data_IF_613950741048
#
_entry.id   IF_613950741048
#
_cell.length_a   1.000
_cell.length_b   1.000
_cell.length_c   1.000
_cell.angle_alpha   90.00
_cell.angle_beta   90.00
_cell.angle_gamma   90.00
#
_symmetry.space_group_name_H-M   'P 1'
#
loop_
_entity.id
_entity.type
_entity.pdbx_description
1 polymer ?
#
# COMPACT_ATOMS: atom_id res chain seq x y z
N UNK A 1 23.83 48.19 50.24
CA UNK A 1 22.64 46.98 50.45
C UNK A 1 22.53 46.02 49.75
N UNK A 2 22.66 44.73 50.04
CA UNK A 2 22.90 43.83 48.19
C UNK A 2 21.22 43.12 48.32
N UNK A 3 21.61 43.17 46.75
CA UNK A 3 20.30 42.57 46.53
C UNK A 3 20.70 41.03 46.16
N UNK A 4 19.45 40.34 46.74
CA UNK A 4 19.24 38.91 47.14
C UNK A 4 18.83 38.79 45.72
N UNK A 5 19.30 37.71 44.65
CA UNK A 5 18.98 36.49 43.73
C UNK A 5 18.27 35.42 44.48
N UNK A 6 17.00 35.66 44.15
CA UNK A 6 16.39 34.26 44.55
C UNK A 6 16.32 33.30 43.12
N UNK A 7 16.79 32.45 42.78
CA UNK A 7 17.10 31.42 41.73
C UNK A 7 15.65 30.70 41.97
N UNK A 8 14.80 30.20 40.88
CA UNK A 8 14.05 29.18 41.42
C UNK A 8 15.00 27.86 41.04
N UNK A 9 14.18 26.77 42.04
CA UNK A 9 14.75 25.37 41.85
C UNK A 9 13.63 24.59 41.16
N UNK A 10 14.11 24.24 39.58
CA UNK A 10 13.15 23.23 38.93
C UNK A 10 13.46 22.07 39.93
N UNK A 11 12.48 21.61 41.05
CA UNK A 11 11.68 20.39 40.30
C UNK A 11 11.51 19.62 39.65
N UNK A 12 12.04 18.26 39.01
CA UNK A 12 11.88 17.65 37.90
C UNK A 12 10.83 16.52 39.12
N UNK A 13 9.60 16.71 38.13
CA UNK A 13 8.68 15.51 38.54
C UNK A 13 8.75 14.09 37.45
N UNK A 14 9.54 13.13 38.28
CA UNK A 14 9.77 12.54 37.16
C UNK A 14 8.17 11.42 37.44
N UNK A 15 7.46 11.34 36.51
CA UNK A 15 6.29 10.80 35.97
C UNK A 15 6.70 9.28 35.71
N UNK A 16 6.83 8.40 36.74
CA UNK A 16 7.01 6.50 36.72
C UNK A 16 5.39 6.57 36.20
N UNK A 17 5.50 6.12 34.82
CA UNK A 17 4.77 5.63 34.11
C UNK A 17 3.87 4.17 35.28
N UNK A 18 2.94 3.60 35.09
CA UNK A 18 2.30 2.38 35.28
C UNK A 18 3.43 1.36 34.53
N UNK A 19 3.97 0.50 35.72
CA UNK A 19 4.23 -0.48 35.11
C UNK A 19 3.19 -1.64 35.03
N UNK A 20 2.08 -2.02 33.89
CA UNK A 20 1.37 -2.89 33.39
C UNK A 20 2.38 -4.08 33.59
N UNK A 21 2.12 -5.00 34.78
CA UNK A 21 2.65 -6.28 34.76
C UNK A 21 2.25 -6.97 33.49
N UNK A 22 2.41 -7.86 32.46
CA UNK A 22 2.57 -8.50 31.45
C UNK A 22 2.66 -9.81 32.59
N UNK A 23 1.49 -10.53 33.09
CA UNK A 23 2.19 -12.16 33.27
C UNK A 23 2.61 -13.09 31.69
N UNK A 24 3.36 -12.90 31.30
CA UNK A 24 3.79 -13.58 30.37
C UNK A 24 4.18 -15.02 31.23
N UNK A 25 3.79 -16.26 30.81
CA UNK A 25 3.19 -17.40 31.09
C UNK A 25 5.08 -17.37 31.01
N UNK A 26 5.82 -18.49 31.80
CA UNK A 26 7.29 -18.51 32.57
C UNK A 26 7.08 -19.07 31.07
N UNK A 27 8.22 -18.44 29.85
CA UNK A 27 8.88 -18.73 28.80
C UNK A 27 9.79 -19.92 29.37
N UNK A 28 9.52 -21.46 29.63
CA UNK A 28 10.66 -22.39 29.93
C UNK A 28 11.45 -22.66 29.03
N UNK A 29 12.79 -22.29 29.10
CA UNK A 29 13.96 -23.01 27.98
C UNK A 29 13.64 -24.26 27.86
N UNK A 30 13.19 -24.67 26.31
CA UNK A 30 13.08 -25.70 25.79
C UNK A 30 14.44 -26.47 26.22
N UNK A 31 13.96 -27.68 27.06
CA UNK A 31 14.59 -28.76 27.58
C UNK A 31 15.18 -29.73 26.28
N UNK A 32 16.55 -29.87 26.40
CA UNK A 32 17.35 -30.64 25.75
C UNK A 32 16.59 -32.14 24.96
N UNK A 33 14.97 -32.49 25.92
CA UNK A 33 14.54 -33.25 25.05
C UNK A 33 13.56 -33.07 24.20
N UNK A 34 13.15 -31.78 23.68
CA UNK A 34 11.86 -31.20 22.67
C UNK A 34 13.13 -31.11 21.58
N UNK A 35 12.57 -32.01 20.65
CA UNK A 35 12.86 -32.00 18.92
C UNK A 35 12.36 -30.64 18.64
N UNK A 36 13.00 -29.09 18.44
CA UNK A 36 12.38 -28.30 17.89
C UNK A 36 12.86 -27.67 16.45
N UNK A 37 11.83 -28.02 15.61
CA UNK A 37 12.23 -27.41 13.93
C UNK A 37 12.53 -26.58 13.85
N UNK A 38 14.17 -26.00 14.15
CA UNK A 38 15.01 -24.85 13.78
C UNK A 38 14.79 -24.61 12.36
N UNK A 39 14.85 -23.81 11.84
CA UNK A 39 14.38 -23.31 9.93
C UNK A 39 15.76 -23.19 9.79
N UNK A 40 17.04 -22.90 10.90
CA UNK A 40 18.31 -22.78 10.39
C UNK A 40 19.16 -23.93 10.29
N UNK A 41 18.38 -25.28 10.96
CA UNK A 41 18.76 -26.76 10.47
C UNK A 41 17.97 -27.15 9.64
N UNK A 42 17.09 -26.67 8.81
CA UNK A 42 16.47 -26.99 7.38
C UNK A 42 17.56 -26.54 6.06
N UNK A 43 18.53 -25.83 6.31
CA UNK A 43 19.08 -25.60 5.55
C UNK A 43 18.03 -25.07 4.03
N UNK A 44 17.02 -23.77 4.30
CA UNK A 44 16.13 -23.82 3.42
C UNK A 44 16.86 -23.08 2.55
N UNK A 45 16.90 -23.15 1.15
CA UNK A 45 17.56 -22.72 0.42
C UNK A 45 16.30 -21.53 -0.44
N UNK A 46 17.13 -20.63 -1.01
CA UNK A 46 16.40 -19.36 -1.72
C UNK A 46 15.08 -20.21 -2.14
N UNK A 47 15.08 -21.30 -3.10
CA UNK A 47 14.11 -21.71 -3.69
C UNK A 47 12.68 -22.46 -2.42
N UNK A 48 13.24 -23.23 -2.03
CA UNK A 48 11.96 -23.29 -0.58
C UNK A 48 11.77 -22.50 -0.27
N UNK A 49 12.09 -21.07 0.23
CA UNK A 49 11.37 -19.79 0.38
C UNK A 49 10.68 -19.51 -0.53
N UNK A 50 10.81 -19.28 -2.23
CA UNK A 50 10.26 -18.77 -3.46
C UNK A 50 8.94 -20.20 -3.11
N UNK A 51 9.39 -21.24 -3.10
CA UNK A 51 7.79 -21.86 -3.06
C UNK A 51 6.78 -21.90 -2.38
N UNK A 52 7.72 -20.85 -0.78
CA UNK A 52 6.42 -20.96 0.36
C UNK A 52 6.08 -19.81 0.07
N UNK A 53 6.31 -18.81 -1.16
CA UNK A 53 5.67 -17.35 -0.87
C UNK A 53 4.35 -17.90 -1.98
N UNK A 54 4.85 -19.11 -3.81
CA UNK A 54 4.22 -19.34 -4.20
C UNK A 54 3.01 -19.97 -3.41
N UNK A 55 2.92 -20.81 -2.72
CA UNK A 55 2.14 -21.62 -1.96
C UNK A 55 1.38 -20.58 -0.92
N UNK A 56 1.36 -19.63 -0.03
CA UNK A 56 0.74 -18.63 0.40
C UNK A 56 -0.16 -17.70 -0.55
N UNK A 57 0.52 -17.03 -2.19
CA UNK A 57 -0.23 -16.54 -2.75
C UNK A 57 -1.20 -17.15 -3.35
N UNK A 58 -1.30 -18.45 -3.80
CA UNK A 58 -1.82 -19.36 -4.05
C UNK A 58 -3.05 -19.78 -2.93
N UNK A 59 -3.04 -19.83 -2.08
CA UNK A 59 -4.10 -19.75 -0.52
C UNK A 59 -4.78 -18.48 -1.19
N UNK A 60 -4.08 -17.48 -1.16
CA UNK A 60 -4.64 -16.01 -0.72
C UNK A 60 -5.78 -15.70 -2.19
N UNK A 61 -5.40 -16.64 -3.51
CA UNK A 61 -5.92 -16.36 -4.47
C UNK A 61 -7.54 -17.20 -4.36
N UNK A 62 -7.40 -17.96 -3.54
CA UNK A 62 -8.69 -19.09 -3.29
C UNK A 62 -9.06 -18.24 -2.47
N UNK A 63 -8.85 -17.25 -1.68
CA UNK A 63 -9.45 -16.57 -0.72
C UNK A 63 -10.41 -15.11 -1.02
N UNK A 64 -9.43 -14.84 -2.22
CA UNK A 64 -10.00 -13.76 -2.61
C UNK A 64 -9.24 -12.40 -1.94
N UNK A 65 -7.89 -12.67 -1.36
CA UNK A 65 -7.35 -11.58 -0.12
C UNK A 65 -7.01 -10.79 -1.13
N UNK A 66 -6.84 -9.74 -0.38
CA UNK A 66 -6.07 -8.06 -0.88
C UNK A 66 -5.12 -8.00 -0.26
N UNK A 67 -3.74 -8.36 -2.11
CA UNK A 67 -2.22 -8.33 -1.45
C UNK A 67 -2.31 -6.41 -1.89
N UNK A 68 -1.11 -6.71 -1.37
CA UNK A 68 -0.53 -5.15 -1.84
C UNK A 68 1.25 -5.07 -1.84
N UNK A 69 1.38 -4.47 -3.51
CA UNK A 69 3.05 -5.04 -3.91
C UNK A 69 3.27 -3.21 -4.77
N UNK A 70 4.44 -3.32 -4.97
CA UNK A 70 4.85 -2.10 -5.85
C UNK A 70 4.89 -2.06 -7.29
N UNK A 71 4.42 -1.46 -7.92
CA UNK A 71 4.14 -1.00 -9.43
C UNK A 71 5.74 -1.29 -9.78
N UNK A 72 6.87 -1.79 -10.54
CA UNK A 72 7.70 -1.98 -10.85
C UNK A 72 8.09 -2.17 -12.97
N UNK A 73 6.85 -1.94 -13.07
CA UNK A 73 7.21 -1.59 -14.54
C UNK A 73 6.00 -2.20 -15.44
N UNK A 74 6.26 -2.13 -16.82
CA UNK A 74 5.02 -2.61 -18.32
C UNK A 74 5.94 -3.36 -18.66
N UNK A 75 5.38 -4.22 -19.28
CA UNK A 75 6.03 -5.41 -20.45
C UNK A 75 4.64 -5.73 -21.27
N UNK A 76 5.14 -5.54 -22.38
CA UNK A 76 4.18 -5.81 -23.73
C UNK A 76 4.49 -7.19 -23.70
N UNK A 77 3.07 -7.68 -23.82
CA UNK A 77 3.72 -9.37 -24.51
C UNK A 77 2.65 -9.11 -26.00
N UNK A 78 2.73 -10.10 -26.48
CA UNK A 78 1.86 -10.93 -27.70
C UNK A 78 0.52 -10.28 -27.81
N UNK A 79 0.44 -9.69 -26.66
CA UNK A 79 -1.54 -9.34 -26.56
C UNK A 79 -1.19 -7.84 -26.90
N UNK A 80 -2.83 -7.55 -27.20
CA UNK A 80 -2.96 -6.34 -27.22
C UNK A 80 -3.05 -5.73 -26.16
N UNK A 81 -3.22 -5.75 -24.96
CA UNK A 81 -3.13 -5.14 -24.21
C UNK A 81 -1.59 -5.14 -22.98
N UNK A 82 -1.05 -4.22 -22.57
CA UNK A 82 0.26 -3.39 -21.97
C UNK A 82 -0.31 -4.76 -20.35
N UNK A 83 0.78 -5.51 -19.46
CA UNK A 83 0.73 -5.70 -18.37
C UNK A 83 2.12 -5.21 -17.75
N UNK A 84 0.87 -4.82 -16.65
CA UNK A 84 1.68 -4.15 -15.53
C UNK A 84 2.50 -4.78 -14.50
N UNK A 85 3.16 -4.76 -14.47
CA UNK A 85 4.57 -5.54 -13.34
C UNK A 85 4.38 -5.17 -11.86
N UNK A 86 3.83 -5.90 -11.13
CA UNK A 86 3.38 -5.59 -9.56
C UNK A 86 4.96 -6.64 -8.94
N UNK A 87 5.41 -6.24 -8.17
CA UNK A 87 6.77 -6.87 -7.41
C UNK A 87 5.39 -6.91 -5.95
N UNK A 88 5.71 -8.10 -5.56
CA UNK A 88 4.94 -8.24 -4.22
C UNK A 88 6.22 -9.50 -3.73
N UNK A 89 7.04 -8.93 -2.73
CA UNK A 89 8.05 -9.75 -1.69
C UNK A 89 9.06 -10.68 -2.69
N UNK A 90 9.07 -10.07 -3.61
CA UNK A 90 10.26 -10.68 -4.88
C UNK A 90 9.06 -11.17 -6.34
N UNK A 91 8.36 -11.53 -5.78
CA UNK A 91 7.79 -12.21 -6.85
C UNK A 91 7.03 -11.59 -8.13
N UNK A 92 7.06 -11.65 -9.33
CA UNK A 92 6.51 -10.96 -10.35
C UNK A 92 4.96 -11.23 -10.78
N UNK A 93 4.12 -10.21 -10.25
CA UNK A 93 2.54 -10.67 -10.43
C UNK A 93 2.60 -9.58 -11.42
N UNK A 94 1.13 -10.13 -12.26
CA UNK A 94 1.10 -9.80 -13.88
C UNK A 94 -0.48 -8.98 -13.52
N UNK A 95 -0.88 -7.59 -13.87
CA UNK A 95 -1.95 -7.57 -14.37
C UNK A 95 -2.12 -6.83 -15.63
N UNK A 96 -3.08 -7.28 -16.32
CA UNK A 96 -3.54 -6.86 -17.67
C UNK A 96 -3.98 -4.90 -17.23
N UNK A 97 -3.54 -4.65 -18.33
CA UNK A 97 -3.99 -3.20 -18.33
C UNK A 97 -5.30 -2.67 -18.26
N UNK A 98 -6.47 -3.52 -18.85
CA UNK A 98 -7.50 -3.33 -18.22
C UNK A 98 -8.53 -3.34 -17.17
N UNK A 99 -7.63 -3.99 -16.42
CA UNK A 99 -7.77 -4.63 -15.05
C UNK A 99 -6.66 -3.54 -13.69
N UNK A 100 -6.20 -2.84 -14.36
CA UNK A 100 -4.84 -1.73 -13.30
C UNK A 100 -5.71 -0.73 -12.99
N UNK A 101 -6.64 0.35 -14.09
CA UNK A 101 -7.59 1.48 -13.13
C UNK A 101 -9.09 0.69 -13.43
N UNK A 102 -9.62 1.52 -12.93
CA UNK A 102 -11.28 1.70 -12.40
C UNK A 102 -11.95 2.28 -13.73
N UNK A 103 -11.32 3.17 -14.40
CA UNK A 103 -12.14 3.68 -15.40
C UNK A 103 -12.30 2.66 -17.41
N UNK A 104 -13.30 2.93 -17.63
CA UNK A 104 -13.20 2.30 -18.81
C UNK A 104 -11.58 2.36 -19.39
N UNK A 105 -11.32 1.27 -20.36
CA UNK A 105 -10.35 1.30 -21.03
C UNK A 105 -10.34 1.97 -22.11
N UNK A 106 -9.61 2.75 -22.91
CA UNK A 106 -9.68 4.26 -23.82
C UNK A 106 -9.78 3.26 -24.95
N UNK A 107 -10.60 3.73 -25.92
CA UNK A 107 -10.80 2.89 -27.32
C UNK A 107 -9.88 3.66 -28.61
N UNK A 108 -9.59 3.34 -29.18
CA UNK A 108 -9.02 3.64 -30.62
C UNK A 108 -7.21 3.37 -30.49
N UNK A 109 -6.80 4.34 -31.16
CA UNK A 109 -5.57 4.31 -31.77
C UNK A 109 -4.47 4.85 -30.50
N UNK A 110 -5.00 5.86 -29.65
CA UNK A 110 -4.57 6.73 -29.07
C UNK A 110 -4.60 6.17 -27.22
N UNK A 111 -5.18 5.02 -27.19
CA UNK A 111 -5.69 3.98 -26.00
C UNK A 111 -3.97 3.65 -25.43
N UNK A 112 -3.27 3.43 -26.00
CA UNK A 112 -1.59 2.56 -25.41
C UNK A 112 -0.87 3.67 -25.00
N UNK A 113 -1.07 4.79 -25.74
CA UNK A 113 -0.19 5.83 -25.40
C UNK A 113 -0.81 6.73 -23.72
N UNK A 114 -2.22 6.64 -23.92
CA UNK A 114 -2.74 7.44 -22.73
C UNK A 114 -2.82 7.07 -21.16
N UNK A 115 -2.88 5.29 -21.90
CA UNK A 115 -2.93 4.03 -20.71
C UNK A 115 -1.11 4.15 -20.23
N UNK A 116 -0.31 4.49 -21.30
CA UNK A 116 1.26 4.64 -20.80
C UNK A 116 1.59 5.92 -19.86
N UNK A 117 0.98 7.24 -20.25
CA UNK A 117 0.62 8.38 -19.56
C UNK A 117 0.34 8.29 -17.97
N UNK A 118 -0.81 7.18 -17.76
CA UNK A 118 -0.89 7.09 -16.66
C UNK A 118 -0.28 6.16 -15.79
N UNK A 119 0.17 4.84 -16.48
CA UNK A 119 0.67 3.80 -15.73
C UNK A 119 2.10 4.52 -15.30
N UNK A 120 2.95 5.74 -15.99
CA UNK A 120 3.59 5.97 -15.50
C UNK A 120 3.96 7.43 -14.22
N UNK A 121 3.22 7.47 -14.02
CA UNK A 121 2.48 8.43 -13.11
C UNK A 121 2.98 7.39 -11.43
N UNK A 122 2.06 6.08 -11.77
CA UNK A 122 1.82 5.01 -10.48
C UNK A 122 3.15 4.57 -10.41
N UNK A 123 3.97 4.53 -11.68
CA UNK A 123 5.31 3.46 -11.67
C UNK A 123 6.21 3.71 -10.13
N UNK A 124 6.19 2.66 -9.27
CA UNK A 124 7.30 3.05 -7.75
C UNK A 124 6.50 2.97 -6.86
N UNK A 125 5.02 3.18 -7.24
CA UNK A 125 3.95 3.37 -6.02
C UNK A 125 3.51 1.86 -5.72
N UNK A 126 2.87 1.65 -4.02
CA UNK A 126 2.20 1.05 -3.81
C UNK A 126 0.55 0.62 -4.21
N UNK A 127 0.38 -0.65 -4.68
CA UNK A 127 -0.97 -0.54 -4.81
C UNK A 127 -1.51 -1.68 -4.44
N UNK A 128 -2.98 -2.00 -4.03
CA UNK A 128 -3.64 -3.03 -3.35
C UNK A 128 -4.10 -3.83 -4.93
N UNK A 129 -4.15 -5.30 -4.60
CA UNK A 129 -4.17 -5.91 -5.77
C UNK A 129 -4.78 -7.24 -5.37
N UNK A 130 -5.44 -8.04 -6.29
CA UNK A 130 -6.22 -9.48 -5.92
C UNK A 130 -6.10 -10.28 -6.89
N UNK A 131 -5.36 -11.70 -6.20
CA UNK A 131 -5.27 -12.66 -7.56
C UNK A 131 -6.68 -13.16 -8.41
N UNK A 132 -6.11 -13.56 -9.75
CA UNK A 132 -7.32 -13.90 -10.56
C UNK A 132 -7.10 -15.35 -10.85
N UNK A 133 -5.67 -15.51 -10.75
CA UNK A 133 -5.07 -17.01 -11.05
C UNK A 133 -3.62 -17.25 -10.77
N UNK A 134 -3.74 -18.22 -10.09
CA UNK A 134 -1.57 -18.64 -9.90
C UNK A 134 -1.30 -19.98 -11.05
N UNK A 135 -0.28 -20.02 -11.47
CA UNK A 135 0.20 -21.19 -11.65
C UNK A 135 1.25 -21.44 -10.97
N UNK A 136 1.53 -22.88 -10.42
CA UNK A 136 2.85 -22.50 -9.57
C UNK A 136 3.39 -23.67 -10.42
N UNK A 137 3.63 -23.67 -11.61
CA UNK A 137 4.49 -24.72 -12.51
C UNK A 137 5.57 -23.53 -13.48
N UNK A 138 4.71 -22.66 -13.78
CA UNK A 138 5.52 -21.58 -14.29
C UNK A 138 5.89 -20.57 -13.95
N UNK A 139 5.16 -21.02 -12.41
CA UNK A 139 5.86 -19.23 -11.41
C UNK A 139 4.71 -18.07 -11.68
N UNK A 140 4.14 -17.79 -12.18
CA UNK A 140 3.32 -17.27 -12.89
C UNK A 140 2.16 -16.44 -12.42
N UNK A 141 1.86 -15.26 -12.05
CA UNK A 141 0.27 -14.87 -11.59
C UNK A 141 -0.03 -13.55 -12.22
N UNK A 142 -1.05 -13.88 -12.21
CA UNK A 142 -2.61 -12.71 -12.93
C UNK A 142 -3.41 -12.37 -11.66
N UNK A 143 -3.09 -10.75 -11.63
CA UNK A 143 -4.24 -10.18 -11.10
C UNK A 143 -4.63 -9.21 -11.37
N UNK A 144 -5.64 -8.82 -10.10
CA UNK A 144 -6.27 -7.35 -10.51
C UNK A 144 -6.75 -6.37 -9.64
N UNK A 145 -6.24 -5.09 -9.86
CA UNK A 145 -6.16 -3.78 -9.05
C UNK A 145 -7.53 -3.32 -9.01
N UNK A 146 -8.17 -3.57 -10.02
CA UNK A 146 -9.66 -3.22 -9.84
C UNK A 146 -10.58 -4.14 -9.17
N UNK A 147 -10.81 -5.01 -9.31
CA UNK A 147 -11.22 -6.20 -8.07
C UNK A 147 -10.91 -5.88 -6.38
N UNK A 148 -9.80 -5.15 -6.03
CA UNK A 148 -9.15 -4.86 -4.88
C UNK A 148 -9.96 -3.78 -4.44
N UNK A 149 -10.01 -3.16 -5.36
CA UNK A 149 -11.18 -1.90 -4.96
C UNK A 149 -12.19 -1.77 -4.99
N UNK A 150 -12.85 -2.52 -5.81
CA UNK A 150 -14.00 -2.81 -5.70
C UNK A 150 -14.39 -3.10 -5.03
N UNK A 151 -13.81 -4.51 -4.37
CA UNK A 151 -13.56 -4.99 -2.39
C UNK A 151 -13.91 -3.67 -1.57
N UNK A 152 -12.83 -2.90 -1.73
CA UNK A 152 -12.79 -2.01 -0.51
C UNK A 152 -14.27 -1.01 -0.41
N UNK A 153 -14.58 -0.54 -1.83
CA UNK A 153 -15.88 0.32 -2.01
C UNK A 153 -16.73 -0.57 -1.82
N UNK A 154 -17.02 -2.00 -2.10
CA UNK A 154 -18.37 -2.61 -1.13
C UNK A 154 -18.24 -2.69 -0.06
N UNK A 155 -16.91 -2.51 0.83
CA UNK A 155 -16.90 -2.73 2.24
C UNK A 155 -16.64 -1.09 2.99
N UNK A 156 -16.51 0.04 2.52
CA UNK A 156 -16.69 0.85 3.03
C UNK A 156 -17.31 2.39 2.71
N UNK A 157 -17.76 2.23 1.62
CA UNK A 157 -18.78 3.31 0.86
C UNK A 157 -19.62 2.37 0.73
N UNK A 158 -20.31 1.34 -0.18
CA UNK A 158 -21.74 1.15 0.00
C UNK A 158 -22.47 1.07 1.48
N UNK A 159 -21.39 0.66 2.54
CA UNK A 159 -21.58 0.58 3.96
C UNK A 159 -22.18 2.16 4.37
N UNK A 160 -21.42 3.34 3.65
CA UNK A 160 -21.91 4.99 4.29
C UNK A 160 -21.14 5.04 5.55
N UNK A 161 -19.98 4.12 5.50
CA UNK A 161 -18.77 4.77 6.50
C UNK A 161 -17.42 5.75 5.78
N UNK A 162 -17.66 5.46 4.43
CA UNK A 162 -16.96 6.95 4.03
C UNK A 162 -17.90 7.89 3.40
N UNK A 163 -18.21 9.15 4.18
CA UNK A 163 -19.15 10.11 3.49
C UNK A 163 -18.69 11.38 3.51
N UNK A 164 -19.29 12.73 3.02
CA UNK A 164 -18.98 13.69 3.15
C UNK A 164 -18.89 13.98 4.24
N UNK A 165 -17.91 15.41 4.92
CA UNK A 165 -17.04 15.92 5.60
C UNK A 165 -16.11 15.26 6.66
N UNK A 166 -15.78 13.66 6.36
CA UNK A 166 -14.97 12.85 7.45
C UNK A 166 -13.81 13.29 6.68
N UNK A 167 -12.68 12.82 7.66
CA UNK A 167 -11.23 12.61 7.52
C UNK A 167 -10.81 11.22 6.88
N UNK A 168 -10.44 11.15 6.24
CA UNK A 168 -9.36 9.46 5.68
C UNK A 168 -7.78 10.01 5.42
N UNK A 169 -7.72 8.61 5.88
CA UNK A 169 -6.06 8.59 5.41
C UNK A 169 -6.03 8.43 4.00
N UNK A 170 -5.39 8.80 3.25
CA UNK A 170 -4.95 8.77 1.76
C UNK A 170 -3.77 8.51 1.37
N UNK A 171 -3.66 7.12 0.34
CA UNK A 171 -2.12 7.44 0.33
C UNK A 171 -1.74 7.60 -1.27
N UNK A 172 -0.52 8.40 -1.26
CA UNK A 172 -0.31 8.97 -2.47
C UNK A 172 0.36 8.03 -3.78
N UNK A 173 -0.05 8.13 -4.52
CA UNK A 173 -0.39 7.60 -5.67
C UNK A 173 0.89 7.70 -6.89
N UNK A 174 0.63 9.21 -6.90
CA UNK A 174 1.80 10.18 -7.85
C UNK A 174 1.62 11.44 -7.08
N UNK A 175 2.25 12.03 -7.56
CA UNK A 175 2.62 13.62 -7.83
C UNK A 175 3.17 13.92 -9.33
N UNK A 176 1.99 15.57 -9.91
CA UNK A 176 2.94 15.92 -11.04
C UNK A 176 2.72 17.58 -10.62
N UNK A 177 2.83 18.02 -11.39
CA UNK A 177 3.53 19.38 -11.43
C UNK A 177 2.75 20.56 -10.28
N UNK A 178 1.24 20.47 -10.74
CA UNK A 178 0.40 21.33 -9.87
C UNK A 178 -1.16 20.20 -9.24
N UNK A 179 -0.71 18.83 -8.94
CA UNK A 179 -1.54 17.73 -8.09
C UNK A 179 -1.11 16.80 -8.02
N UNK A 180 -1.58 16.19 -6.68
CA UNK A 180 -1.21 14.98 -6.17
C UNK A 180 -2.77 13.89 -6.48
N UNK A 181 -2.06 12.48 -7.03
CA UNK A 181 -2.90 11.44 -7.44
C UNK A 181 -2.72 10.65 -5.99
N UNK A 182 -4.21 10.28 -5.53
CA UNK A 182 -4.10 9.66 -4.23
C UNK A 182 -5.33 8.17 -4.62
N UNK A 183 -5.19 7.58 -3.59
CA UNK A 183 -5.93 6.28 -3.25
C UNK A 183 -6.46 6.50 -2.05
N UNK A 184 -8.06 6.66 -1.63
CA UNK A 184 -8.53 6.51 -0.89
C UNK A 184 -9.25 5.35 -0.93
N UNK A 185 -8.91 4.28 -0.14
CA UNK A 185 -9.84 3.44 0.23
C UNK A 185 -10.47 2.78 -0.60
N UNK A 186 -9.67 2.42 -2.17
CA UNK A 186 -9.80 1.87 -3.22
C UNK A 186 -10.73 2.93 -4.35
N UNK A 187 -10.56 3.81 -4.13
CA UNK A 187 -10.90 5.12 -5.08
C UNK A 187 -10.12 5.83 -5.41
N UNK A 188 -9.55 5.91 -6.47
CA UNK A 188 -8.44 7.03 -7.19
C UNK A 188 -9.16 8.38 -6.83
N UNK A 189 -8.20 9.42 -6.70
CA UNK A 189 -8.59 10.94 -6.71
C UNK A 189 -7.23 11.71 -6.62
N UNK A 190 -7.85 13.06 -6.97
CA UNK A 190 -6.75 14.22 -7.40
C UNK A 190 -7.04 14.99 -6.98
N UNK A 191 -6.05 15.21 -5.74
CA UNK A 191 -6.17 16.72 -5.14
C UNK A 191 -5.36 17.87 -6.02
N UNK A 192 -6.10 19.00 -6.32
CA UNK A 192 -5.29 20.08 -6.79
C UNK A 192 -4.24 20.63 -6.04
N UNK A 193 -3.33 20.96 -6.00
CA UNK A 193 -2.37 21.76 -5.15
C UNK A 193 -2.34 23.13 -4.48
N UNK A 194 -4.01 23.85 -4.98
CA UNK A 194 -4.33 24.59 -4.17
C UNK A 194 -5.11 24.37 -3.18
N UNK A 195 -5.20 22.80 -2.94
CA UNK A 195 -6.02 22.33 -1.97
C UNK A 195 -5.52 21.31 -0.74
N UNK A 196 -4.05 21.66 -1.10
CA UNK A 196 -3.20 20.95 -0.46
C UNK A 196 -2.82 21.54 0.68
N UNK A 197 -2.04 22.90 0.58
CA UNK A 197 -1.89 24.31 1.52
C UNK A 197 -2.22 25.17 1.23
N UNK A 198 -2.08 25.79 2.52
CA UNK A 198 -2.27 27.49 2.32
C UNK A 198 -0.90 28.05 2.15
N UNK A 199 -0.02 27.73 2.31
CA UNK A 199 1.18 28.11 1.44
C UNK A 199 1.30 27.88 0.36
N UNK A 200 1.65 28.79 -0.11
CA UNK A 200 2.52 28.49 -1.65
C UNK A 200 3.77 27.90 -2.14
N UNK A 201 3.49 26.89 -3.32
CA UNK A 201 4.95 26.40 -3.50
C UNK A 201 5.09 26.54 -4.80
N UNK A 202 6.51 26.64 -5.47
CA UNK A 202 6.41 26.18 -6.93
C UNK A 202 6.28 25.08 -7.64
N UNK A 203 6.44 24.18 -6.94
CA UNK A 203 6.33 22.58 -7.21
C UNK A 203 5.63 21.63 -5.75
N UNK A 204 4.93 21.09 -6.65
CA UNK A 204 3.85 19.75 -5.37
C UNK A 204 4.66 18.89 -4.91
N UNK A 205 5.81 18.57 -5.97
CA UNK A 205 7.22 17.24 -5.52
C UNK A 205 8.03 17.91 -4.57
N UNK A 206 8.16 19.38 -4.36
CA UNK A 206 8.84 19.35 -3.25
C UNK A 206 7.80 19.11 -1.82
N UNK A 207 7.16 18.92 -1.73
CA UNK A 207 6.37 18.83 -0.47
C UNK A 207 5.53 17.40 -0.28
N UNK A 208 5.54 16.69 -1.25
CA UNK A 208 4.81 15.69 -1.40
C UNK A 208 5.62 14.60 -2.41
N UNK A 209 5.89 13.29 -1.69
CA UNK A 209 6.19 12.00 -2.33
C UNK A 209 5.16 10.83 -2.01
N UNK A 210 5.61 10.44 -3.84
CA UNK A 210 4.91 8.46 -3.86
C UNK A 210 4.50 8.12 -2.58
N UNK A 211 4.20 7.20 -1.80
CA UNK A 211 4.34 6.10 -0.79
C UNK A 211 3.59 7.12 0.23
N UNK A 212 3.53 8.30 0.27
CA UNK A 212 3.08 9.51 1.66
C UNK A 212 1.54 8.92 1.66
N UNK A 213 1.48 8.82 3.28
CA UNK A 213 0.37 8.66 3.55
C UNK A 213 -0.28 10.59 4.26
N UNK A 214 -1.39 10.86 3.91
CA UNK A 214 -1.96 12.30 3.80
C UNK A 214 -3.62 12.27 4.74
N UNK A 215 -3.86 12.77 4.81
CA UNK A 215 -5.12 13.05 5.40
C UNK A 215 -6.10 14.64 4.69
N UNK A 216 -6.72 13.54 3.89
CA UNK A 216 -8.11 14.66 3.30
C UNK A 216 -9.09 14.27 3.90
N UNK A 217 -9.80 15.32 3.58
CA UNK A 217 -11.74 15.51 3.81
C UNK A 217 -12.19 15.44 2.65
N UNK A 218 -13.06 14.49 2.68
CA UNK A 218 -14.00 14.18 1.84
C UNK A 218 -14.85 15.14 1.60
N UNK A 219 -15.13 15.34 0.22
CA UNK A 219 -15.84 16.49 -0.14
C UNK A 219 -17.15 16.23 -1.02
N UNK A 220 -17.40 15.06 -1.65
CA UNK A 220 -18.08 14.37 -1.95
C UNK A 220 -17.89 12.96 -2.27
N UNK A 221 -18.99 12.13 -2.58
CA UNK A 221 -19.03 10.67 -2.82
C UNK A 221 -20.01 10.14 -3.82
N UNK A 222 -19.14 10.02 -5.56
CA UNK A 222 -19.37 9.74 -6.37
C UNK A 222 -18.67 7.66 -6.97
N UNK A 223 -19.43 6.87 -6.45
CA UNK A 223 -19.08 6.04 -6.96
C UNK A 223 -20.11 4.27 -7.25
#
# INVERSE_FOLDING_TARGET
MPNKKIEPEQEAVEQKAPKTANRGLPVTKPSDDILTINDQERGITPEDSDEVKWNYISGACAKRTILTGIVSGLEHMDTPDPMCVVDYEGLRILIPGRLMFMDQWPEGERAPREFVSRFNRILGATVDFVLMGVDLRNHAAVASRKAAMLQRQAKFYATGRVKPGIRIACRVIGVGDNKVAVEAIGVDSVIAGSRLSWEWYSDVAEQFSTEQIIVARVLDVSV
#
